data_IF_282099156684
#
_entry.id   IF_282099156684
#
_cell.length_a   1.000
_cell.length_b   1.000
_cell.length_c   1.000
_cell.angle_alpha   90.00
_cell.angle_beta   90.00
_cell.angle_gamma   90.00
#
_symmetry.space_group_name_H-M   'P 1'
#
loop_
_entity.id
_entity.type
_entity.pdbx_description
1 polymer ?
#
# COMPACT_ATOMS: atom_id res chain seq x y z
N UNK A 1 44.17 50.95 10.34
CA UNK A 1 43.90 49.54 10.61
C UNK A 1 42.51 49.59 10.74
N UNK A 2 40.93 50.38 10.98
CA UNK A 2 39.91 49.60 11.25
C UNK A 2 39.30 49.37 9.75
N UNK A 3 39.96 49.70 8.37
CA UNK A 3 39.58 49.37 7.18
C UNK A 3 39.62 48.04 6.51
N UNK A 4 40.72 47.74 7.18
CA UNK A 4 41.04 46.32 6.46
C UNK A 4 40.07 44.94 7.70
N UNK A 5 40.38 45.41 8.69
CA UNK A 5 39.37 44.80 9.77
C UNK A 5 37.43 44.62 9.42
N UNK A 6 37.20 45.60 8.64
CA UNK A 6 35.81 45.90 8.25
C UNK A 6 35.95 44.99 6.77
N UNK A 7 36.58 44.91 6.06
CA UNK A 7 36.37 44.04 4.75
C UNK A 7 36.85 42.82 5.04
N UNK A 8 38.06 42.24 6.25
CA UNK A 8 38.00 40.88 6.61
C UNK A 8 36.55 40.40 7.14
N UNK A 9 36.03 41.55 7.82
CA UNK A 9 34.55 40.93 8.99
C UNK A 9 33.62 40.10 7.61
N UNK A 10 33.53 41.34 6.27
CA UNK A 10 32.38 41.23 5.32
C UNK A 10 32.42 40.17 4.27
N UNK A 11 34.07 39.75 4.24
CA UNK A 11 34.49 38.24 3.50
C UNK A 11 34.19 37.01 4.16
N UNK A 12 34.40 36.95 5.37
CA UNK A 12 33.61 35.96 6.06
C UNK A 12 32.39 35.75 6.09
N UNK A 13 31.52 36.80 6.55
CA UNK A 13 30.27 37.18 6.71
C UNK A 13 29.74 35.98 5.12
N UNK A 14 30.16 36.95 3.85
CA UNK A 14 30.42 36.52 2.44
C UNK A 14 30.10 34.60 2.26
N UNK A 15 31.60 34.72 2.88
CA UNK A 15 31.89 32.95 2.71
C UNK A 15 31.13 31.77 3.61
N UNK A 16 30.41 32.52 5.04
CA UNK A 16 29.61 31.80 6.05
C UNK A 16 28.18 31.13 5.11
N UNK A 17 28.17 32.63 4.11
CA UNK A 17 26.50 33.03 3.48
C UNK A 17 26.52 31.87 2.80
N UNK A 18 27.78 31.56 1.69
CA UNK A 18 27.89 31.37 0.26
C UNK A 18 27.78 29.39 0.90
N UNK A 19 28.35 29.47 2.16
CA UNK A 19 28.32 28.04 3.03
C UNK A 19 26.97 27.24 2.73
N UNK A 20 26.08 28.66 3.87
CA UNK A 20 24.77 28.28 3.87
C UNK A 20 24.15 28.27 2.96
N UNK A 21 24.29 28.80 1.89
CA UNK A 21 23.41 28.26 0.32
C UNK A 21 24.15 27.39 -0.34
N UNK A 22 25.11 26.59 -0.19
CA UNK A 22 25.95 25.42 -0.85
C UNK A 22 25.73 24.35 0.06
N UNK A 23 25.67 24.53 1.60
CA UNK A 23 24.73 23.72 2.25
C UNK A 23 23.13 23.35 2.32
N UNK A 24 22.09 24.47 1.37
CA UNK A 24 21.14 24.05 1.28
C UNK A 24 20.50 23.87 -0.38
N UNK A 25 21.64 23.61 -1.10
CA UNK A 25 21.41 23.10 -2.74
C UNK A 25 22.05 21.85 -2.95
N UNK A 26 22.61 21.30 -1.79
CA UNK A 26 22.76 20.11 -1.43
C UNK A 26 21.72 18.95 -1.78
N UNK A 27 20.68 18.81 -2.70
CA UNK A 27 19.93 17.73 -2.45
C UNK A 27 20.38 15.98 -1.67
N UNK A 28 20.39 16.10 -0.21
CA UNK A 28 20.52 14.91 0.27
C UNK A 28 19.84 13.45 -0.30
N UNK A 29 20.74 12.45 -0.84
CA UNK A 29 19.58 11.57 -1.30
C UNK A 29 19.33 10.60 -0.29
N UNK A 30 18.57 11.10 0.30
CA UNK A 30 18.16 10.63 1.72
C UNK A 30 16.86 9.73 1.74
N UNK A 31 16.00 9.76 0.83
CA UNK A 31 14.96 9.25 0.15
C UNK A 31 14.90 8.32 -0.87
N UNK A 32 15.46 7.18 -0.84
CA UNK A 32 15.81 5.93 -1.87
C UNK A 32 14.48 5.12 -1.53
N UNK A 33 13.50 5.49 -2.66
CA UNK A 33 12.55 4.59 -3.21
C UNK A 33 12.79 4.51 -4.36
N UNK A 34 13.61 3.44 -4.67
CA UNK A 34 13.06 3.36 -6.52
C UNK A 34 11.68 3.44 -6.97
N UNK A 35 11.60 4.18 -8.15
CA UNK A 35 10.55 4.14 -8.79
C UNK A 35 10.50 2.82 -9.75
N UNK A 36 9.53 2.08 -9.32
CA UNK A 36 8.93 1.00 -9.84
C UNK A 36 8.79 1.58 -11.75
N UNK A 37 9.72 0.95 -12.37
CA UNK A 37 9.36 1.64 -14.08
C UNK A 37 8.12 1.75 -14.20
N UNK A 38 7.57 3.55 -14.68
CA UNK A 38 6.39 3.46 -15.55
C UNK A 38 6.86 3.13 -17.00
N UNK A 39 6.12 1.85 -17.41
CA UNK A 39 6.23 1.54 -18.86
C UNK A 39 5.61 2.94 -19.63
N UNK A 40 6.49 3.74 -19.89
CA UNK A 40 6.17 4.71 -20.79
C UNK A 40 5.62 3.92 -22.10
N UNK A 41 4.91 3.17 -22.70
CA UNK A 41 5.03 3.18 -24.50
C UNK A 41 4.22 3.74 -24.67
N UNK A 42 4.75 5.22 -25.04
CA UNK A 42 4.26 5.92 -26.18
C UNK A 42 5.27 6.23 -26.85
N UNK A 43 6.05 5.12 -28.12
CA UNK A 43 6.74 5.89 -28.94
C UNK A 43 6.34 4.33 -30.24
N UNK A 44 5.30 4.63 -31.02
CA UNK A 44 5.45 4.04 -32.10
C UNK A 44 6.55 3.93 -33.01
N UNK A 45 6.99 2.76 -33.52
CA UNK A 45 8.17 2.39 -33.80
C UNK A 45 7.00 1.71 -35.50
N UNK A 46 6.98 2.28 -36.59
CA UNK A 46 6.08 1.76 -37.71
C UNK A 46 6.99 0.93 -38.41
N UNK A 47 7.53 -0.56 -38.12
CA UNK A 47 7.83 -1.52 -38.70
C UNK A 47 6.69 -1.55 -39.84
N UNK A 48 6.86 -1.62 -41.31
CA UNK A 48 6.05 -1.67 -42.11
C UNK A 48 6.58 -3.02 -42.72
N UNK A 49 5.15 -4.26 -42.28
CA UNK A 49 5.45 -5.33 -42.84
C UNK A 49 4.73 -5.92 -43.65
N UNK A 50 5.27 -6.35 -44.90
CA UNK A 50 5.31 -6.27 -46.26
C UNK A 50 4.39 -7.75 -46.15
N UNK A 51 3.20 -7.81 -47.14
CA UNK A 51 2.54 -8.66 -47.30
C UNK A 51 3.39 -10.20 -47.85
N UNK A 52 3.84 -11.10 -46.63
CA UNK A 52 4.23 -12.19 -47.90
C UNK A 52 3.24 -13.33 -47.04
N UNK A 53 2.66 -14.12 -48.01
CA UNK A 53 2.13 -14.95 -47.96
C UNK A 53 1.81 -16.09 -46.91
N UNK A 54 0.75 -16.87 -47.10
CA UNK A 54 0.09 -18.04 -46.45
C UNK A 54 0.84 -19.15 -46.58
N UNK A 55 2.08 -19.99 -46.33
CA UNK A 55 2.89 -20.90 -46.19
C UNK A 55 3.11 -21.19 -45.22
N UNK A 56 2.32 -22.57 -44.55
CA UNK A 56 2.65 -23.46 -43.45
C UNK A 56 3.65 -23.13 -42.85
N UNK A 57 3.27 -22.33 -41.51
CA UNK A 57 3.95 -22.29 -40.29
C UNK A 57 4.25 -23.84 -39.44
N UNK A 58 5.65 -24.60 -39.36
CA UNK A 58 5.93 -25.36 -38.98
C UNK A 58 5.18 -25.83 -37.13
N UNK A 59 4.16 -26.14 -37.42
CA UNK A 59 3.80 -26.50 -35.60
C UNK A 59 4.98 -27.18 -34.62
N UNK A 60 5.30 -26.72 -33.58
CA UNK A 60 6.02 -27.74 -32.89
C UNK A 60 5.27 -28.91 -32.41
N UNK A 61 6.57 -30.29 -32.36
CA UNK A 61 5.58 -31.07 -31.82
C UNK A 61 6.27 -31.29 -30.14
N UNK A 62 5.62 -30.88 -29.25
CA UNK A 62 6.18 -31.18 -27.57
C UNK A 62 6.49 -32.25 -27.35
N UNK A 63 7.63 -32.62 -26.29
CA UNK A 63 7.40 -34.05 -25.89
C UNK A 63 7.50 -33.29 -24.06
N UNK A 64 7.67 -34.34 -23.46
CA UNK A 64 7.54 -34.36 -22.12
C UNK A 64 8.91 -33.70 -21.83
N UNK A 65 9.78 -33.45 -22.23
CA UNK A 65 11.35 -32.51 -21.63
C UNK A 65 11.30 -31.19 -22.44
N UNK A 66 11.68 -30.05 -21.47
CA UNK A 66 11.36 -28.63 -22.38
C UNK A 66 12.42 -28.52 -23.31
N UNK A 67 11.49 -28.07 -24.69
CA UNK A 67 12.96 -27.63 -25.66
C UNK A 67 12.52 -26.16 -26.32
N UNK A 68 13.43 -25.44 -26.59
CA UNK A 68 13.69 -24.36 -27.07
C UNK A 68 12.66 -23.86 -28.33
N UNK A 69 12.04 -22.85 -28.68
CA UNK A 69 11.17 -22.21 -29.90
C UNK A 69 11.88 -21.78 -30.71
N UNK A 70 11.69 -22.01 -31.77
CA UNK A 70 12.43 -20.81 -33.03
C UNK A 70 11.30 -19.52 -33.00
N UNK A 71 11.78 -18.33 -33.01
CA UNK A 71 11.08 -17.74 -33.81
C UNK A 71 10.24 -17.78 -34.75
N UNK A 72 8.82 -17.45 -34.64
CA UNK A 72 7.36 -17.67 -35.53
C UNK A 72 7.04 -19.18 -35.70
N UNK A 73 7.51 -19.75 -34.87
CA UNK A 73 6.99 -21.18 -34.88
C UNK A 73 5.30 -21.96 -33.76
N UNK A 74 4.43 -22.48 -34.23
CA UNK A 74 3.06 -21.88 -33.72
C UNK A 74 3.14 -23.06 -32.47
N UNK A 75 2.51 -22.95 -31.74
CA UNK A 75 2.81 -24.28 -30.74
C UNK A 75 0.96 -24.58 -30.70
N UNK A 76 1.24 -25.84 -30.27
CA UNK A 76 0.02 -26.67 -30.06
C UNK A 76 -1.05 -26.50 -28.84
N UNK A 77 -2.20 -26.42 -29.21
CA UNK A 77 -3.34 -26.11 -27.79
C UNK A 77 -2.70 -26.90 -26.45
N UNK A 78 -2.59 -26.95 -25.26
CA UNK A 78 -2.23 -27.77 -24.24
C UNK A 78 -1.13 -27.71 -23.57
N UNK A 79 0.05 -27.07 -25.06
CA UNK A 79 1.29 -27.67 -24.15
C UNK A 79 1.86 -26.43 -23.17
N UNK A 80 2.21 -26.42 -22.36
CA UNK A 80 3.37 -25.64 -21.34
C UNK A 80 4.53 -25.24 -21.57
N UNK A 81 4.26 -23.20 -21.95
CA UNK A 81 5.66 -22.52 -22.56
C UNK A 81 6.12 -21.71 -21.55
N UNK A 82 7.46 -21.34 -21.12
CA UNK A 82 8.04 -20.66 -20.54
C UNK A 82 8.94 -19.87 -21.04
N UNK A 83 9.45 -18.81 -20.68
CA UNK A 83 10.50 -17.95 -20.91
C UNK A 83 12.15 -18.65 -19.84
N UNK A 84 12.98 -18.96 -20.31
CA UNK A 84 14.42 -19.13 -19.58
C UNK A 84 14.18 -17.79 -19.20
N UNK A 85 14.70 -17.09 -18.04
CA UNK A 85 15.38 -16.49 -17.47
C UNK A 85 16.77 -15.96 -17.39
N UNK A 86 17.36 -17.04 -17.84
CA UNK A 86 18.98 -17.53 -17.92
C UNK A 86 19.06 -17.08 -19.01
N UNK A 87 18.80 -17.60 -19.88
CA UNK A 87 19.28 -17.38 -21.61
C UNK A 87 18.53 -16.64 -22.50
N UNK A 88 17.23 -16.22 -21.74
CA UNK A 88 16.09 -14.78 -22.59
C UNK A 88 14.81 -16.12 -23.60
N UNK A 89 15.18 -17.13 -23.44
CA UNK A 89 14.89 -18.26 -24.86
C UNK A 89 13.23 -18.76 -24.39
N UNK A 90 12.70 -18.57 -25.60
CA UNK A 90 10.99 -19.37 -25.14
C UNK A 90 10.82 -21.12 -25.69
N UNK A 91 10.62 -21.94 -24.17
CA UNK A 91 10.70 -23.10 -23.84
C UNK A 91 9.51 -23.39 -24.27
N UNK A 92 9.15 -25.03 -24.30
CA UNK A 92 7.88 -25.58 -24.54
C UNK A 92 7.84 -26.90 -24.17
N UNK A 93 7.34 -27.93 -23.50
CA UNK A 93 6.86 -29.03 -23.24
C UNK A 93 5.44 -29.79 -23.19
N UNK A 94 5.01 -30.95 -23.13
CA UNK A 94 3.89 -31.11 -23.08
C UNK A 94 3.15 -30.77 -21.90
N UNK A 95 1.79 -30.29 -21.57
CA UNK A 95 1.13 -30.15 -20.48
C UNK A 95 0.74 -31.30 -19.71
N UNK A 96 0.29 -31.64 -18.86
CA UNK A 96 0.51 -32.64 -17.96
C UNK A 96 -1.45 -31.94 -17.67
N UNK A 97 -2.16 -32.88 -17.30
CA UNK A 97 -3.57 -32.67 -17.32
C UNK A 97 -3.58 -32.40 -15.70
N UNK A 98 -3.01 -32.02 -14.94
CA UNK A 98 -3.81 -31.40 -13.83
C UNK A 98 -4.67 -30.22 -13.24
N UNK A 99 -5.70 -31.05 -13.14
CA UNK A 99 -6.99 -30.63 -13.07
C UNK A 99 -6.89 -29.33 -11.57
N UNK A 100 -6.69 -28.12 -12.20
CA UNK A 100 -6.93 -27.22 -11.51
C UNK A 100 -7.80 -26.84 -10.50
N UNK A 101 -7.43 -26.72 -9.32
CA UNK A 101 -8.51 -26.92 -7.92
C UNK A 101 -9.33 -25.80 -7.94
N UNK A 102 -9.63 -24.49 -8.59
CA UNK A 102 -9.31 -22.91 -8.18
C UNK A 102 -10.58 -22.44 -9.15
N UNK A 103 -11.23 -23.10 -9.63
CA UNK A 103 -12.49 -22.33 -10.30
C UNK A 103 -13.63 -23.07 -9.90
N UNK A 104 -14.02 -22.93 -8.35
CA UNK A 104 -15.76 -22.84 -8.08
C UNK A 104 -16.18 -21.76 -7.49
N UNK A 105 -15.94 -20.53 -8.16
CA UNK A 105 -17.39 -19.94 -7.72
C UNK A 105 -17.85 -19.01 -8.69
N UNK A 106 -18.99 -19.71 -9.37
CA UNK A 106 -19.45 -18.88 -10.56
C UNK A 106 -20.69 -20.17 -11.14
N UNK A 107 -21.87 -19.96 -10.36
CA UNK A 107 -22.95 -20.61 -10.30
C UNK A 107 -23.64 -20.93 -12.36
N UNK A 108 -22.79 -21.82 -12.68
CA UNK A 108 -23.25 -22.19 -14.36
C UNK A 108 -23.78 -23.80 -13.99
N UNK A 109 -25.22 -24.33 -14.35
CA UNK A 109 -25.77 -25.27 -14.63
C UNK A 109 -25.22 -25.59 -15.49
N UNK A 110 -24.46 -27.35 -15.05
CA UNK A 110 -24.12 -28.12 -15.88
C UNK A 110 -24.59 -29.43 -15.77
N UNK A 111 -25.34 -29.66 -16.57
CA UNK A 111 -25.98 -31.23 -16.64
C UNK A 111 -25.24 -32.07 -16.58
N UNK A 112 -25.20 -33.13 -15.52
CA UNK A 112 -24.27 -33.93 -16.06
C UNK A 112 -23.96 -35.61 -17.09
N UNK A 113 -23.55 -35.26 -18.22
CA UNK A 113 -23.10 -36.01 -19.25
C UNK A 113 -21.97 -36.37 -19.32
N UNK A 114 -21.89 -37.83 -18.93
CA UNK A 114 -20.72 -38.39 -19.38
C UNK A 114 -20.48 -38.28 -20.69
N UNK A 115 -19.53 -37.86 -21.50
CA UNK A 115 -18.92 -37.88 -22.96
C UNK A 115 -18.42 -39.34 -23.33
N UNK A 116 -19.14 -39.70 -24.29
CA UNK A 116 -18.57 -40.87 -24.64
C UNK A 116 -17.52 -40.54 -26.06
N UNK A 117 -16.22 -41.35 -25.77
CA UNK A 117 -15.02 -40.74 -26.62
C UNK A 117 -15.48 -41.25 -27.88
N UNK A 118 -15.79 -40.10 -28.75
CA UNK A 118 -15.88 -40.65 -30.32
C UNK A 118 -14.56 -41.66 -30.52
N UNK A 119 -14.83 -42.96 -31.72
CA UNK A 119 -12.92 -43.45 -32.12
C UNK A 119 -12.39 -42.43 -33.22
N UNK A 120 -11.57 -42.51 -33.99
CA UNK A 120 -10.49 -41.93 -34.63
C UNK A 120 -11.45 -42.05 -35.49
N UNK A 121 -12.23 -42.91 -35.94
CA UNK A 121 -12.37 -43.63 -36.94
C UNK A 121 -14.28 -42.73 -37.35
N UNK A 122 -15.37 -42.84 -36.40
CA UNK A 122 -15.89 -41.63 -35.91
C UNK A 122 -16.12 -40.20 -36.67
N UNK A 123 -14.85 -40.36 -35.56
CA UNK A 123 -14.15 -38.64 -36.36
C UNK A 123 -13.96 -38.75 -37.36
N UNK A 124 -13.34 -39.14 -38.19
CA UNK A 124 -12.99 -38.88 -39.81
C UNK A 124 -14.06 -39.37 -40.69
N UNK A 125 -14.94 -39.99 -40.03
CA UNK A 125 -16.25 -40.47 -40.98
C UNK A 125 -17.15 -38.61 -40.65
N UNK A 126 -17.35 -38.37 -39.58
CA UNK A 126 -17.72 -36.53 -39.08
C UNK A 126 -17.12 -35.65 -39.90
N UNK A 127 -15.81 -35.69 -39.95
CA UNK A 127 -15.05 -34.76 -40.65
C UNK A 127 -15.32 -34.68 -42.33
N UNK A 128 -15.38 -35.97 -42.63
CA UNK A 128 -16.05 -36.00 -44.17
C UNK A 128 -17.06 -35.81 -44.77
N UNK A 129 -18.12 -35.65 -43.54
CA UNK A 129 -19.46 -34.96 -44.06
C UNK A 129 -19.71 -33.89 -43.97
N UNK A 130 -18.74 -33.13 -42.58
CA UNK A 130 -18.09 -31.62 -43.17
C UNK A 130 -17.93 -31.50 -44.59
N UNK A 131 -16.52 -31.91 -44.71
CA UNK A 131 -15.79 -31.59 -46.47
C UNK A 131 -16.71 -31.51 -47.50
N UNK A 132 -18.07 -32.56 -47.40
CA UNK A 132 -19.28 -32.38 -48.25
C UNK A 132 -19.92 -31.49 -48.52
N UNK A 133 -20.17 -30.35 -47.38
CA UNK A 133 -20.84 -29.13 -47.16
C UNK A 133 -20.40 -28.44 -47.95
N UNK A 134 -19.10 -28.31 -47.90
CA UNK A 134 -18.49 -27.21 -49.36
C UNK A 134 -18.75 -26.79 -50.24
N UNK A 135 -19.41 -27.14 -50.73
CA UNK A 135 -20.30 -26.15 -51.76
C UNK A 135 -20.83 -25.30 -51.32
N UNK A 136 -20.67 -23.90 -51.71
CA UNK A 136 -21.01 -22.32 -51.02
C UNK A 136 -22.72 -22.78 -50.54
N UNK A 137 -22.69 -22.28 -48.86
CA UNK A 137 -23.67 -22.40 -48.50
C UNK A 137 -24.56 -20.38 -49.15
N UNK A 138 -25.09 -19.88 -49.51
CA UNK A 138 -25.54 -18.98 -49.84
C UNK A 138 -25.08 -17.89 -49.01
N UNK A 139 -24.90 -16.80 -49.31
CA UNK A 139 -24.84 -15.04 -48.82
C UNK A 139 -26.07 -14.86 -47.74
N UNK A 140 -27.10 -15.95 -47.35
CA UNK A 140 -27.94 -15.51 -46.36
C UNK A 140 -27.90 -15.59 -45.21
N UNK A 141 -26.81 -16.26 -44.64
CA UNK A 141 -26.89 -16.81 -43.41
C UNK A 141 -25.75 -16.24 -42.57
N UNK A 142 -24.51 -15.51 -43.26
CA UNK A 142 -23.46 -14.68 -43.09
C UNK A 142 -24.29 -12.96 -42.56
N UNK A 143 -25.39 -13.16 -43.73
CA UNK A 143 -25.98 -11.85 -43.72
C UNK A 143 -27.25 -11.80 -42.56
N UNK A 144 -27.94 -12.48 -42.40
CA UNK A 144 -28.96 -12.62 -41.51
C UNK A 144 -27.88 -12.43 -39.64
N UNK A 145 -27.19 -13.23 -39.78
CA UNK A 145 -25.83 -12.96 -38.19
C UNK A 145 -25.37 -11.72 -38.26
N UNK A 146 -24.79 -10.53 -39.38
CA UNK A 146 -24.42 -9.29 -39.19
C UNK A 146 -25.41 -8.89 -39.69
N UNK A 147 -26.65 -8.88 -39.87
CA UNK A 147 -27.74 -7.53 -39.58
C UNK A 147 -28.57 -8.00 -38.01
N UNK A 148 -27.84 -8.96 -36.86
CA UNK A 148 -28.10 -8.73 -36.05
C UNK A 148 -27.25 -7.95 -34.79
N UNK A 149 -25.87 -7.58 -35.58
CA UNK A 149 -25.19 -7.08 -34.89
C UNK A 149 -25.08 -5.33 -35.44
N UNK A 150 -24.68 -4.25 -34.62
CA UNK A 150 -24.87 -3.48 -34.86
C UNK A 150 -23.48 -2.82 -35.62
N UNK A 151 -23.12 -2.37 -36.98
CA UNK A 151 -22.47 -1.90 -37.48
C UNK A 151 -21.06 -1.40 -36.41
N UNK A 152 -19.70 -1.60 -36.84
CA UNK A 152 -18.54 -1.21 -35.69
C UNK A 152 -18.42 0.33 -36.29
N UNK A 153 -18.28 0.70 -36.83
CA UNK A 153 -18.54 2.26 -37.14
C UNK A 153 -20.14 2.94 -36.42
N UNK A 154 -20.71 2.48 -36.29
CA UNK A 154 -22.30 3.19 -35.17
C UNK A 154 -21.60 2.76 -33.50
N UNK A 155 -21.02 1.51 -33.59
CA UNK A 155 -20.54 1.18 -32.34
C UNK A 155 -19.26 2.45 -31.87
N UNK A 156 -18.30 2.60 -33.21
CA UNK A 156 -17.01 3.27 -32.54
C UNK A 156 -17.68 4.92 -32.49
N UNK A 157 -18.48 4.95 -33.01
CA UNK A 157 -18.95 6.83 -32.98
C UNK A 157 -20.04 7.04 -31.69
N UNK A 158 -20.50 5.69 -31.23
CA UNK A 158 -21.22 5.81 -29.91
C UNK A 158 -20.18 5.74 -28.61
N UNK A 159 -19.48 4.97 -28.79
CA UNK A 159 -17.83 4.81 -28.25
C UNK A 159 -17.36 6.39 -27.87
N UNK A 160 -17.35 6.76 -29.63
CA UNK A 160 -16.56 8.30 -29.11
C UNK A 160 -17.53 9.29 -28.72
N UNK A 161 -19.12 9.40 -28.54
CA UNK A 161 -19.62 10.06 -27.80
C UNK A 161 -19.75 9.88 -26.22
N UNK A 162 -19.77 8.61 -26.01
CA UNK A 162 -19.51 8.08 -24.30
C UNK A 162 -17.64 8.64 -23.88
N UNK A 163 -17.35 8.89 -24.80
CA UNK A 163 -15.86 8.69 -24.43
C UNK A 163 -15.67 10.79 -23.77
N UNK A 164 -16.56 11.21 -24.80
CA UNK A 164 -16.43 12.45 -24.67
C UNK A 164 -17.13 12.84 -23.55
N UNK A 165 -17.81 11.85 -23.12
CA UNK A 165 -18.89 13.03 -21.87
C UNK A 165 -18.12 11.92 -20.53
N UNK A 166 -17.44 11.06 -20.34
CA UNK A 166 -16.37 10.23 -19.70
C UNK A 166 -15.11 11.09 -19.26
N UNK A 167 -15.11 12.41 -17.67
CA UNK A 167 -14.24 13.17 -17.79
C UNK A 167 -13.30 12.16 -16.36
N UNK A 168 -12.03 11.79 -17.24
CA UNK A 168 -10.97 11.70 -16.33
C UNK A 168 -11.15 12.00 -14.83
N UNK A 169 -10.41 11.19 -13.63
CA UNK A 169 -10.04 11.83 -12.53
C UNK A 169 -9.16 12.79 -13.47
N UNK A 170 -7.92 12.49 -13.66
CA UNK A 170 -7.38 13.49 -14.04
C UNK A 170 -7.65 15.07 -14.38
N UNK A 171 -8.87 15.04 -14.95
CA UNK A 171 -9.36 16.18 -15.70
C UNK A 171 -9.93 16.73 -14.34
N UNK A 172 -10.51 15.93 -13.64
CA UNK A 172 -12.15 16.28 -12.38
C UNK A 172 -10.98 16.96 -11.19
N UNK A 173 -9.45 15.83 -10.87
CA UNK A 173 -9.07 17.05 -10.25
C UNK A 173 -8.41 18.03 -10.50
N UNK A 174 -7.81 18.42 -11.35
CA UNK A 174 -7.43 19.97 -12.29
C UNK A 174 -8.60 20.63 -12.33
N UNK A 175 -9.55 20.58 -12.78
CA UNK A 175 -10.94 21.46 -12.08
C UNK A 175 -11.23 21.67 -10.56
N UNK A 176 -10.93 20.21 -9.60
CA UNK A 176 -10.76 20.86 -8.54
C UNK A 176 -9.87 21.65 -7.89
N UNK A 177 -8.66 21.48 -8.29
CA UNK A 177 -7.57 21.88 -7.76
C UNK A 177 -7.43 23.59 -8.39
N UNK A 178 -7.73 23.78 -9.23
CA UNK A 178 -8.15 24.97 -9.87
C UNK A 178 -9.39 26.11 -9.20
N UNK A 179 -10.67 24.95 -8.68
CA UNK A 179 -11.56 25.81 -8.31
C UNK A 179 -11.18 26.23 -6.42
N UNK A 180 -10.30 25.29 -5.89
CA UNK A 180 -9.81 25.11 -4.79
C UNK A 180 -9.17 26.49 -4.83
N UNK A 181 -7.95 27.10 -5.68
CA UNK A 181 -7.08 28.10 -5.89
C UNK A 181 -7.88 29.44 -6.62
N UNK A 182 -9.00 29.39 -6.74
CA UNK A 182 -9.77 30.78 -7.11
C UNK A 182 -9.58 31.20 -6.12
N UNK A 183 -9.87 32.33 -5.82
CA UNK A 183 -9.84 33.58 -5.33
C UNK A 183 -11.24 34.04 -4.84
N UNK A 184 -12.08 33.65 -5.88
CA UNK A 184 -13.84 34.05 -5.95
C UNK A 184 -14.22 32.77 -5.41
N UNK A 185 -13.98 31.43 -5.48
CA UNK A 185 -14.75 30.37 -4.64
C UNK A 185 -14.71 30.95 -3.31
N UNK A 186 -16.19 30.76 -3.00
CA UNK A 186 -16.09 30.05 -1.06
C UNK A 186 -16.01 28.98 -0.49
N UNK A 187 -15.92 29.25 0.78
CA UNK A 187 -14.97 28.53 1.72
C UNK A 187 -15.87 27.06 1.50
N UNK A 188 -17.34 26.92 1.36
CA UNK A 188 -18.12 25.60 1.47
C UNK A 188 -17.64 25.28 -0.07
N UNK A 189 -17.37 25.88 -1.08
CA UNK A 189 -16.76 24.92 -2.66
C UNK A 189 -15.81 24.88 -2.29
N UNK A 190 -14.58 25.22 -1.54
CA UNK A 190 -12.94 24.66 -1.43
C UNK A 190 -13.16 23.24 -0.38
N UNK A 191 -14.07 23.02 0.45
CA UNK A 191 -14.08 22.18 0.92
C UNK A 191 -14.66 21.28 0.67
N UNK A 192 -16.05 21.76 -0.71
CA UNK A 192 -16.64 20.15 -1.10
C UNK A 192 -15.49 19.86 -2.57
N UNK A 193 -14.62 20.63 -3.03
CA UNK A 193 -13.33 20.52 -3.58
C UNK A 193 -12.38 19.83 -3.08
N UNK A 194 -11.91 19.84 -1.85
CA UNK A 194 -11.50 19.18 -1.07
C UNK A 194 -11.45 17.93 -0.59
N UNK A 195 -13.11 17.23 -0.39
CA UNK A 195 -13.89 16.00 -0.14
C UNK A 195 -14.01 15.55 -1.47
N UNK A 196 -13.80 16.50 -2.55
CA UNK A 196 -14.16 15.31 -3.62
C UNK A 196 -12.73 14.76 -4.51
N UNK A 197 -11.90 15.51 -3.68
CA UNK A 197 -10.30 15.65 -4.08
C UNK A 197 -10.23 14.08 -3.25
N UNK A 198 -10.08 14.20 -1.92
CA UNK A 198 -9.92 13.31 -1.00
C UNK A 198 -10.40 11.66 -1.18
N UNK A 199 -11.99 11.57 -1.94
CA UNK A 199 -12.00 10.46 -2.59
C UNK A 199 -11.09 9.88 -3.92
N UNK A 200 -10.90 10.92 -4.84
CA UNK A 200 -9.96 10.51 -6.27
C UNK A 200 -8.70 10.10 -5.54
N UNK A 201 -8.07 10.48 -4.06
CA UNK A 201 -7.03 10.02 -4.25
C UNK A 201 -6.56 8.89 -3.29
N UNK A 202 -7.57 8.35 -2.99
CA UNK A 202 -7.61 6.73 -2.70
C UNK A 202 -6.79 5.79 -3.47
N UNK A 203 -7.22 6.41 -4.81
CA UNK A 203 -6.14 5.77 -5.76
C UNK A 203 -4.69 5.84 -5.93
N UNK A 204 -3.86 5.10 -6.00
CA UNK A 204 -2.41 5.30 -6.22
C UNK A 204 -2.13 6.15 -6.79
N UNK A 205 -2.45 6.17 -8.16
CA UNK A 205 -2.26 6.85 -9.14
C UNK A 205 -2.82 8.32 -8.91
N UNK A 206 -3.77 8.39 -8.66
CA UNK A 206 -4.70 9.70 -8.69
C UNK A 206 -3.35 10.19 -7.46
N UNK A 207 -3.28 9.85 -6.59
CA UNK A 207 -2.56 10.41 -5.64
C UNK A 207 -1.28 11.26 -6.39
N UNK A 208 -0.64 10.24 -7.24
CA UNK A 208 0.90 10.76 -7.70
C UNK A 208 0.70 11.51 -8.70
N UNK A 209 -0.88 11.57 -9.31
CA UNK A 209 -0.88 12.95 -10.27
C UNK A 209 -1.38 14.08 -9.83
N UNK A 210 -1.90 14.13 -8.09
CA UNK A 210 -1.47 15.33 -7.23
C UNK A 210 -0.43 16.10 -7.52
N UNK A 211 0.66 15.16 -6.88
CA UNK A 211 1.49 15.54 -6.86
C UNK A 211 2.14 16.12 -7.85
N UNK A 212 1.83 15.21 -9.13
CA UNK A 212 2.47 15.73 -10.76
C UNK A 212 2.05 17.05 -10.95
N UNK A 213 0.69 17.49 -10.85
CA UNK A 213 0.16 18.43 -10.48
C UNK A 213 0.49 19.82 -9.89
N UNK A 214 1.15 19.99 -8.89
CA UNK A 214 1.59 20.19 -7.78
C UNK A 214 0.85 20.18 -6.59
N UNK A 215 -0.27 19.78 -6.77
CA UNK A 215 -1.40 19.80 -5.73
C UNK A 215 -1.17 19.58 -4.37
N UNK A 216 -0.31 18.47 -4.09
CA UNK A 216 0.20 18.21 -2.80
C UNK A 216 0.50 19.36 -1.89
N UNK A 217 1.39 20.79 -2.70
CA UNK A 217 1.77 21.53 -1.87
C UNK A 217 1.08 22.54 -1.47
N UNK A 218 -0.58 22.78 -2.52
CA UNK A 218 -1.52 23.27 -1.84
C UNK A 218 -2.15 22.85 -1.37
N UNK A 219 -2.68 21.62 -1.01
CA UNK A 219 -3.21 20.75 0.41
C UNK A 219 -2.40 21.11 1.35
N UNK A 220 -0.95 20.76 1.30
CA UNK A 220 0.03 21.36 2.60
C UNK A 220 -0.23 22.77 3.11
N UNK A 221 -0.83 24.00 2.33
CA UNK A 221 -0.50 25.04 2.89
C UNK A 221 -1.91 25.25 2.96
N UNK A 222 -2.61 24.37 2.95
CA UNK A 222 -4.14 24.64 3.46
C UNK A 222 -4.20 24.24 5.21
N UNK A 223 -3.30 23.27 6.10
CA UNK A 223 -3.50 23.09 6.88
C UNK A 223 -3.13 24.27 8.12
N UNK A 224 -2.61 25.44 7.17
CA UNK A 224 -2.15 26.68 8.09
C UNK A 224 -3.21 27.34 7.76
N UNK A 225 -4.56 26.88 7.55
CA UNK A 225 -5.70 27.89 7.36
C UNK A 225 -6.51 28.26 8.95
N UNK A 226 -7.12 29.34 8.91
CA UNK A 226 -7.89 29.36 9.79
C UNK A 226 -9.15 29.01 10.13
N UNK A 227 -9.55 28.41 9.07
CA UNK A 227 -11.01 27.69 8.98
C UNK A 227 -10.81 26.33 9.26
N UNK A 228 -11.20 25.71 10.55
CA UNK A 228 -10.90 24.36 11.12
C UNK A 228 -11.67 23.21 9.74
N UNK A 229 -12.57 23.87 9.41
CA UNK A 229 -13.10 22.91 8.11
C UNK A 229 -11.66 22.80 7.09
N UNK A 230 -11.69 24.16 6.71
CA UNK A 230 -10.80 23.67 5.47
C UNK A 230 -9.49 22.60 6.33
N UNK A 231 -8.58 22.95 7.60
CA UNK A 231 -7.64 22.11 8.29
C UNK A 231 -7.97 20.44 8.07
N UNK A 232 -9.20 20.67 8.84
CA UNK A 232 -10.01 18.96 8.84
C UNK A 232 -10.00 18.15 7.43
N UNK A 233 -10.62 19.12 6.44
CA UNK A 233 -10.46 18.20 4.95
C UNK A 233 -9.44 18.57 4.30
N UNK A 234 -7.84 18.94 4.53
CA UNK A 234 -7.08 19.12 4.23
C UNK A 234 -5.66 17.81 4.62
N UNK A 235 -6.08 17.75 5.80
CA UNK A 235 -5.49 16.55 6.20
C UNK A 235 -6.29 15.25 5.99
N UNK A 236 -7.34 15.15 5.74
CA UNK A 236 -7.76 14.16 5.42
C UNK A 236 -7.11 13.69 4.12
N UNK A 237 -7.77 14.63 2.85
CA UNK A 237 -7.13 14.57 1.60
C UNK A 237 -5.52 13.96 1.72
N UNK A 238 -4.79 14.43 2.04
CA UNK A 238 -3.12 13.99 2.88
C UNK A 238 -3.31 12.68 3.25
N UNK A 239 -3.46 12.84 4.43
CA UNK A 239 -3.66 11.01 4.48
C UNK A 239 -3.84 10.01 4.24
N UNK A 240 -5.44 10.07 2.64
CA UNK A 240 -5.32 9.34 2.10
C UNK A 240 -4.59 8.97 0.81
N UNK A 241 -3.96 10.41 0.25
CA UNK A 241 -3.17 10.45 -0.68
C UNK A 241 -1.72 9.58 -0.44
N UNK A 242 -0.87 9.40 0.80
CA UNK A 242 0.10 9.13 1.05
C UNK A 242 0.00 7.80 2.27
N UNK A 243 -1.19 7.02 2.02
CA UNK A 243 -1.73 5.96 2.27
C UNK A 243 -0.97 4.85 1.55
N UNK A 244 0.16 3.93 1.82
CA UNK A 244 0.50 2.83 1.27
C UNK A 244 1.10 3.84 -0.17
N UNK A 245 1.83 4.76 -0.28
CA UNK A 245 1.89 5.58 -1.74
C UNK A 245 3.91 5.95 -0.82
N UNK A 246 4.51 5.04 -1.21
CA UNK A 246 5.94 5.62 -0.86
C UNK A 246 6.60 7.21 -1.72
N UNK A 247 6.13 7.31 -3.06
CA UNK A 247 6.59 8.10 -3.65
C UNK A 247 5.73 9.65 -3.31
N UNK A 248 4.18 9.36 -2.67
CA UNK A 248 4.09 10.53 -2.27
C UNK A 248 4.07 10.79 -0.76
N UNK A 249 4.60 9.90 0.14
CA UNK A 249 5.01 10.40 1.33
C UNK A 249 6.17 10.68 1.81
N UNK A 250 7.17 10.69 0.60
CA UNK A 250 8.32 11.21 -0.03
C UNK A 250 8.18 12.72 -0.06
N UNK A 251 7.06 13.31 -1.31
CA UNK A 251 7.05 14.51 -1.81
C UNK A 251 5.85 15.02 -0.58
N UNK A 252 5.01 14.52 0.52
CA UNK A 252 4.54 15.44 1.44
C UNK A 252 5.92 15.43 2.86
N UNK A 253 6.75 14.69 2.73
CA UNK A 253 7.85 15.13 3.49
C UNK A 253 8.67 16.27 3.52
N UNK A 254 9.24 16.45 2.40
CA UNK A 254 10.18 16.96 1.79
C UNK A 254 8.96 18.42 1.58
N UNK A 255 7.53 18.88 1.39
CA UNK A 255 7.02 19.67 1.70
C UNK A 255 6.69 20.31 2.84
N UNK A 256 6.76 19.70 4.08
CA UNK A 256 7.04 19.92 5.55
C UNK A 256 5.66 19.63 5.83
N UNK A 257 5.03 18.47 5.17
CA UNK A 257 3.67 18.17 6.14
C UNK A 257 3.82 17.45 7.58
N UNK A 258 4.64 16.81 7.86
CA UNK A 258 4.97 16.28 9.22
C UNK A 258 5.27 17.67 10.40
N UNK A 259 5.88 18.60 9.98
CA UNK A 259 5.94 19.45 11.10
C UNK A 259 4.45 19.78 11.30
N UNK A 260 3.96 20.48 10.08
CA UNK A 260 2.40 21.09 10.32
C UNK A 260 1.71 20.10 10.98
N UNK A 261 1.51 18.94 10.64
CA UNK A 261 0.44 18.04 11.35
C UNK A 261 0.92 17.79 12.89
N UNK A 262 2.02 17.77 13.03
CA UNK A 262 2.38 17.89 14.46
C UNK A 262 1.84 18.72 15.32
N UNK A 263 2.08 20.39 14.84
CA UNK A 263 1.44 21.35 15.21
C UNK A 263 0.18 21.97 15.48
N UNK A 264 -0.90 20.66 14.64
CA UNK A 264 -2.32 20.86 14.54
C UNK A 264 -2.32 19.95 15.91
N UNK A 265 -1.40 18.39 16.10
CA UNK A 265 -2.06 17.61 17.66
C UNK A 265 -1.79 18.61 18.28
N UNK A 266 -0.53 19.20 18.79
CA UNK A 266 0.14 20.32 19.86
C UNK A 266 -0.80 21.00 20.15
N UNK A 267 -1.43 21.76 19.32
CA UNK A 267 -1.93 23.25 19.58
C UNK A 267 -4.01 22.22 20.04
N UNK A 268 -4.51 23.67 20.40
CA UNK A 268 -6.16 23.61 20.38
C UNK A 268 -6.52 23.48 19.25
N UNK A 269 -7.52 22.36 18.76
CA UNK A 269 -7.96 22.05 17.83
C UNK A 269 -9.26 21.19 17.73
N UNK A 270 -10.18 21.06 17.72
CA UNK A 270 -11.39 20.02 17.97
C UNK A 270 -10.88 18.69 17.40
N UNK A 271 -11.57 17.89 18.45
CA UNK A 271 -11.14 16.46 18.03
C UNK A 271 -11.46 16.20 16.79
N UNK A 272 -12.54 16.72 15.87
CA UNK A 272 -12.52 16.20 14.29
C UNK A 272 -11.48 16.27 13.56
N UNK A 273 -10.81 17.34 13.81
CA UNK A 273 -9.30 18.56 13.44
C UNK A 273 -8.52 17.06 13.42
N UNK A 274 -8.30 16.75 14.98
CA UNK A 274 -7.06 16.07 15.79
C UNK A 274 -7.66 14.34 15.28
N UNK A 275 -8.48 13.92 14.59
CA UNK A 275 -9.07 12.72 14.39
C UNK A 275 -8.40 12.56 12.72
N UNK A 276 -8.49 13.62 11.94
CA UNK A 276 -8.29 13.35 10.85
C UNK A 276 -6.43 14.31 10.24
N UNK A 277 -6.00 14.79 11.22
CA UNK A 277 -4.41 14.95 11.28
C UNK A 277 -3.90 13.64 12.18
N UNK A 278 -4.40 13.06 12.71
CA UNK A 278 -3.63 12.09 13.26
C UNK A 278 -3.45 10.62 12.69
N UNK A 279 -4.54 10.99 11.38
CA UNK A 279 -5.01 9.73 10.61
C UNK A 279 -3.99 10.09 9.69
N UNK A 280 -3.83 11.31 9.26
CA UNK A 280 -2.48 11.65 7.96
C UNK A 280 -1.25 10.90 8.63
N UNK A 281 -0.95 11.43 10.16
CA UNK A 281 0.32 11.56 10.87
C UNK A 281 0.55 9.71 10.08
N UNK A 282 -0.43 9.20 10.71
CA UNK A 282 -0.58 7.40 10.95
C UNK A 282 0.05 6.89 9.28
N UNK A 283 -0.80 7.25 8.27
CA UNK A 283 -0.54 6.54 6.99
C UNK A 283 0.84 7.72 6.39
N UNK A 284 0.95 8.52 7.01
CA UNK A 284 2.73 9.08 6.63
C UNK A 284 3.59 8.41 7.55
N UNK A 285 3.65 7.38 8.39
CA UNK A 285 4.65 6.77 9.24
C UNK A 285 4.71 5.63 8.74
N UNK A 286 3.62 5.35 8.38
CA UNK A 286 3.42 3.73 8.45
C UNK A 286 4.26 2.94 6.99
N UNK A 287 5.02 1.98 7.19
CA UNK A 287 6.04 1.78 6.26
C UNK A 287 6.99 2.67 5.51
N UNK A 288 7.67 3.54 6.82
CA UNK A 288 8.03 4.70 6.30
C UNK A 288 9.42 4.92 6.78
N UNK A 289 10.82 4.09 7.31
CA UNK A 289 11.15 5.05 8.36
C UNK A 289 11.89 5.87 8.45
N UNK A 290 12.10 6.56 7.06
CA UNK A 290 12.90 8.23 6.79
C UNK A 290 11.72 8.73 7.30
N UNK A 291 9.98 8.92 7.43
CA UNK A 291 9.39 9.79 7.92
C UNK A 291 9.20 9.31 9.14
N UNK A 292 9.74 7.75 10.24
CA UNK A 292 9.78 7.64 11.16
C UNK A 292 10.86 8.66 12.13
N UNK A 293 11.83 8.36 11.68
CA UNK A 293 12.87 8.96 11.88
C UNK A 293 12.99 10.46 12.05
N UNK A 294 12.50 11.26 11.07
CA UNK A 294 11.89 12.51 11.57
C UNK A 294 10.89 12.60 12.41
N UNK A 295 10.04 11.93 12.44
CA UNK A 295 8.78 12.25 13.73
C UNK A 295 9.31 12.32 15.04
N UNK A 296 10.72 10.99 14.89
CA UNK A 296 11.54 11.13 16.35
C UNK A 296 12.12 12.75 16.70
N UNK A 297 12.73 12.87 15.52
CA UNK A 297 13.60 14.08 15.56
C UNK A 297 12.60 14.90 16.02
N UNK A 298 11.53 15.35 15.35
CA UNK A 298 10.38 16.40 15.86
C UNK A 298 10.08 16.30 17.06
N UNK A 299 9.97 15.60 17.68
CA UNK A 299 9.40 15.32 19.21
C UNK A 299 7.97 14.55 19.12
N UNK A 300 7.61 14.15 17.90
CA UNK A 300 6.55 13.57 17.80
C UNK A 300 6.11 12.67 18.76
N UNK A 301 6.46 11.99 19.48
CA UNK A 301 6.55 10.72 20.18
C UNK A 301 5.48 11.66 21.83
N UNK A 302 6.13 12.66 22.22
CA UNK A 302 6.45 13.66 22.86
C UNK A 302 4.58 14.41 22.65
N UNK A 303 4.67 14.65 21.26
CA UNK A 303 3.27 15.15 20.76
C UNK A 303 2.48 14.19 21.14
N UNK A 304 2.53 13.32 21.00
CA UNK A 304 1.40 11.87 20.82
C UNK A 304 1.03 11.49 22.55
N UNK A 305 2.08 11.77 23.59
CA UNK A 305 1.99 11.86 25.09
C UNK A 305 0.72 12.73 25.21
N UNK A 306 1.08 14.38 25.15
CA UNK A 306 0.29 15.02 25.40
C UNK A 306 -1.04 14.86 25.00
N UNK A 307 -1.26 14.30 23.67
CA UNK A 307 -2.10 14.19 22.96
C UNK A 307 -3.40 12.97 23.97
N UNK A 308 -2.48 11.58 24.48
CA UNK A 308 -2.61 10.50 25.46
C UNK A 308 -3.69 11.25 26.08
N UNK A 309 -2.57 12.00 26.88
CA UNK A 309 -3.26 12.50 28.54
C UNK A 309 -4.12 13.88 28.32
N UNK A 310 -4.61 14.39 27.03
CA UNK A 310 -5.39 15.49 27.00
C UNK A 310 -6.59 15.00 27.55
N UNK A 311 -7.68 15.66 28.06
CA UNK A 311 -8.76 15.44 28.67
C UNK A 311 -9.80 15.51 27.14
N UNK A 312 -10.82 14.80 27.01
CA UNK A 312 -11.94 15.06 25.59
C UNK A 312 -11.07 14.26 24.65
N UNK A 313 -10.24 13.64 24.60
CA UNK A 313 -9.35 12.95 23.39
C UNK A 313 -9.14 11.32 23.47
N UNK A 314 -9.84 10.80 24.65
CA UNK A 314 -9.72 9.59 24.94
C UNK A 314 -10.07 8.50 23.61
N UNK A 315 -11.12 9.08 22.25
CA UNK A 315 -11.72 8.44 20.99
C UNK A 315 -9.81 7.97 20.53
N UNK A 316 -9.33 9.42 20.65
CA UNK A 316 -7.63 9.13 19.96
C UNK A 316 -6.80 8.19 20.58
N UNK A 317 -6.82 7.97 21.61
CA UNK A 317 -6.08 6.96 22.23
C UNK A 317 -5.45 5.58 21.94
N UNK A 318 -6.58 4.90 21.47
CA UNK A 318 -6.52 3.59 20.06
C UNK A 318 -5.69 3.58 19.30
N UNK A 319 -6.04 4.67 18.80
CA UNK A 319 -5.11 5.14 17.57
C UNK A 319 -4.03 5.61 17.76
N UNK A 320 -3.35 6.17 18.98
CA UNK A 320 -2.46 6.08 18.59
C UNK A 320 -1.13 5.27 19.21
N UNK A 321 -2.09 4.34 19.99
CA UNK A 321 -1.11 3.16 20.02
C UNK A 321 -1.01 2.17 19.48
N UNK A 322 -1.82 2.03 18.57
CA UNK A 322 -1.96 1.42 16.99
C UNK A 322 -0.39 2.00 16.29
N UNK A 323 -0.60 3.11 15.83
CA UNK A 323 0.56 3.75 15.06
C UNK A 323 1.72 3.35 15.98
N UNK A 324 2.16 3.32 17.21
CA UNK A 324 2.92 2.91 17.85
C UNK A 324 3.41 1.28 17.52
N UNK A 325 2.52 0.46 17.84
CA UNK A 325 2.51 -0.62 17.66
C UNK A 325 2.91 -0.54 16.20
N UNK A 326 2.41 -0.35 15.21
CA UNK A 326 2.90 -0.37 13.87
C UNK A 326 4.31 -0.28 13.72
N UNK A 327 4.61 0.95 14.25
CA UNK A 327 6.12 1.28 14.01
C UNK A 327 6.93 0.21 14.36
N UNK A 328 6.69 -0.12 15.98
CA UNK A 328 7.80 -1.05 16.41
C UNK A 328 7.87 -2.33 15.78
N UNK A 329 6.55 -2.95 15.18
CA UNK A 329 6.46 -4.04 14.36
C UNK A 329 6.94 -4.49 13.13
N UNK A 330 7.05 -3.14 12.88
CA UNK A 330 7.41 -2.71 11.16
C UNK A 330 9.19 -3.08 11.44
N UNK A 331 9.54 -2.53 12.40
CA UNK A 331 11.30 -2.55 12.93
C UNK A 331 11.09 -3.97 12.84
N UNK A 332 10.67 -4.47 14.16
CA UNK A 332 10.84 -6.41 14.59
C UNK A 332 11.04 -6.74 13.12
N UNK A 333 9.79 -6.99 12.32
CA UNK A 333 9.44 -7.67 11.08
C UNK A 333 10.60 -7.35 10.43
N UNK A 334 11.04 -6.12 9.68
CA UNK A 334 12.34 -6.27 8.60
C UNK A 334 13.30 -6.68 9.70
N UNK A 335 13.92 -6.21 10.81
CA UNK A 335 15.57 -6.33 11.17
C UNK A 335 14.97 -8.23 11.36
N UNK A 336 13.89 -8.84 12.02
CA UNK A 336 14.09 -10.64 11.61
C UNK A 336 13.73 -11.09 10.67
N UNK A 337 13.29 -10.67 9.37
CA UNK A 337 13.35 -10.82 7.96
C UNK A 337 14.98 -11.05 7.63
N UNK A 338 15.83 -9.83 7.95
CA UNK A 338 16.96 -9.61 7.27
C UNK A 338 17.89 -10.76 8.17
N UNK A 339 17.50 -11.19 9.24
CA UNK A 339 18.78 -12.28 9.93
C UNK A 339 18.35 -13.75 9.80
N UNK A 340 16.28 -13.96 9.05
CA UNK A 340 16.29 -15.00 8.58
C UNK A 340 17.21 -15.30 6.82
N UNK A 341 17.28 -13.93 5.98
CA UNK A 341 17.69 -13.75 4.84
C UNK A 341 19.18 -14.29 5.02
N UNK A 342 19.86 -13.67 5.96
CA UNK A 342 21.56 -13.98 6.12
C UNK A 342 21.77 -15.76 6.56
N UNK A 343 20.52 -15.97 7.57
CA UNK A 343 20.81 -17.31 7.86
C UNK A 343 20.61 -18.55 6.18
N UNK A 344 19.76 -18.41 5.24
CA UNK A 344 19.53 -19.03 3.92
C UNK A 344 20.62 -18.53 3.03
N UNK A 345 21.34 -17.28 3.02
CA UNK A 345 22.76 -16.94 2.31
C UNK A 345 23.86 -17.62 2.46
N UNK A 346 23.55 -18.06 3.85
CA UNK A 346 24.59 -19.05 4.71
C UNK A 346 24.63 -20.85 3.81
N UNK A 347 23.75 -20.82 3.21
CA UNK A 347 23.52 -22.21 2.79
C UNK A 347 23.28 -22.44 1.66
N UNK A 348 24.10 -21.68 0.69
CA UNK A 348 24.27 -21.41 -0.32
C UNK A 348 23.32 -20.93 -1.55
N UNK A 349 22.64 -20.29 -1.45
CA UNK A 349 22.32 -19.64 -2.76
C UNK A 349 22.30 -18.01 -2.27
N UNK A 350 23.34 -17.50 -3.61
CA UNK A 350 23.95 -16.24 -3.65
C UNK A 350 22.37 -15.08 -4.08
N UNK A 351 21.14 -14.88 -3.22
CA UNK A 351 20.34 -14.04 -3.35
C UNK A 351 21.40 -12.21 -4.01
N UNK A 352 21.34 -12.04 -4.31
CA UNK A 352 22.20 -10.20 -4.52
C UNK A 352 20.88 -10.22 -3.81
N UNK A 353 21.02 -8.88 -2.91
CA UNK A 353 19.74 -8.48 -1.89
C UNK A 353 19.59 -7.03 -2.90
N UNK A 354 18.22 -6.83 -3.08
CA UNK A 354 17.83 -6.00 -3.55
C UNK A 354 18.14 -4.37 -3.00
N UNK A 355 18.74 -3.43 -3.64
CA UNK A 355 19.55 -2.25 -2.98
C UNK A 355 18.61 -1.62 -2.43
N UNK A 356 17.22 -1.43 -2.78
CA UNK A 356 15.99 -0.79 -2.11
C UNK A 356 15.42 -1.36 -1.09
N UNK A 357 15.84 -2.77 -0.80
CA UNK A 357 15.49 -3.66 0.45
C UNK A 357 16.70 -3.44 1.48
N UNK A 358 17.68 -3.39 1.24
CA UNK A 358 19.13 -3.23 1.77
C UNK A 358 19.28 -1.30 2.60
N UNK A 359 18.84 -0.61 1.60
CA UNK A 359 18.48 1.01 2.37
C UNK A 359 17.36 1.32 3.37
N UNK A 360 16.20 0.05 2.92
CA UNK A 360 15.13 0.17 3.94
C UNK A 360 15.56 -0.29 5.21
N UNK A 361 16.28 -1.47 5.38
CA UNK A 361 17.24 -2.19 6.47
C UNK A 361 17.51 -1.03 7.50
N UNK A 362 19.03 -0.29 6.61
CA UNK A 362 19.65 0.73 6.99
C UNK A 362 18.47 2.18 7.97
N UNK A 363 17.74 2.07 6.93
CA UNK A 363 17.27 3.50 7.54
C UNK A 363 16.20 3.19 8.79
N UNK A 364 15.39 1.37 9.01
CA UNK A 364 14.98 1.29 9.75
C UNK A 364 15.82 0.53 11.32
N UNK A 365 16.78 0.09 11.11
CA UNK A 365 18.42 0.06 12.21
C UNK A 365 18.30 1.58 12.62
N UNK A 366 18.51 3.05 11.92
CA UNK A 366 18.59 3.96 12.22
C UNK A 366 17.30 4.67 13.19
N UNK A 367 16.19 4.28 12.78
CA UNK A 367 14.63 4.62 13.55
C UNK A 367 15.09 4.24 15.41
N UNK A 368 15.07 4.88 16.26
CA UNK A 368 15.14 4.44 18.09
C UNK A 368 14.11 4.78 18.62
N UNK A 369 13.20 3.77 18.44
CA UNK A 369 11.36 3.90 18.82
C UNK A 369 11.63 4.01 19.96
N UNK A 370 11.42 2.94 20.71
CA UNK A 370 11.35 1.99 21.61
C UNK A 370 12.13 2.89 23.06
N UNK A 371 13.68 3.60 23.17
CA UNK A 371 13.62 4.06 24.21
C UNK A 371 13.35 5.41 24.22
N UNK A 372 13.13 5.90 22.87
CA UNK A 372 12.03 6.95 23.19
C UNK A 372 10.66 7.08 24.07
N UNK A 373 9.95 5.85 23.44
CA UNK A 373 8.97 5.29 24.63
C UNK A 373 8.88 5.50 26.09
N UNK A 374 9.97 4.32 26.25
CA UNK A 374 10.39 4.44 27.59
C UNK A 374 10.50 5.62 28.63
N UNK A 375 11.50 6.68 27.99
CA UNK A 375 11.76 7.73 28.12
C UNK A 375 10.38 9.11 28.47
N UNK A 376 9.60 8.53 27.64
CA UNK A 376 8.44 9.24 27.52
C UNK A 376 7.13 8.59 27.99
N UNK A 377 7.56 7.85 28.89
CA UNK A 377 6.65 7.43 30.03
C UNK A 377 5.39 6.02 29.56
N UNK A 378 5.79 5.77 28.46
CA UNK A 378 4.43 4.75 27.59
C UNK A 378 4.30 3.36 28.16
N UNK A 379 5.34 2.79 28.80
CA UNK A 379 5.50 1.72 29.74
C UNK A 379 4.02 1.79 31.22
N UNK A 380 3.79 3.19 31.23
CA UNK A 380 2.97 3.38 31.87
C UNK A 380 1.27 3.67 31.91
N UNK A 381 1.49 4.38 30.40
CA UNK A 381 0.00 5.05 29.76
C UNK A 381 -0.61 3.76 29.20
N UNK A 382 0.46 2.48 28.54
CA UNK A 382 -0.54 1.85 27.86
C UNK A 382 -1.18 1.03 28.80
N UNK A 383 -0.76 0.74 29.88
CA UNK A 383 -1.47 -0.30 31.02
C UNK A 383 -3.04 0.29 30.90
N UNK A 384 -2.84 1.74 31.37
CA UNK A 384 -4.08 2.60 31.50
C UNK A 384 -5.35 1.80 30.36
N UNK A 385 -5.08 1.34 29.17
CA UNK A 385 -6.03 1.39 28.08
C UNK A 385 -6.89 0.05 28.54
N UNK A 386 -5.86 -0.65 29.46
CA UNK A 386 -7.23 -2.20 29.31
C UNK A 386 -8.26 -2.17 30.52
N UNK A 387 -8.30 -1.02 30.93
CA UNK A 387 -9.49 -0.71 32.42
C UNK A 387 -10.76 -0.13 30.88
N UNK A 388 -10.60 -0.04 29.39
CA UNK A 388 -11.59 0.16 28.65
C UNK A 388 -12.64 -1.22 28.16
N UNK A 389 -14.04 -0.87 28.77
CA UNK A 389 -15.03 -2.19 28.46
C UNK A 389 -14.84 -2.15 26.64
N UNK A 390 -13.99 -1.81 25.99
CA UNK A 390 -14.37 -2.18 24.34
C UNK A 390 -13.23 -3.53 24.38
N UNK A 391 -13.91 -4.48 23.82
CA UNK A 391 -12.51 -5.59 23.40
C UNK A 391 -11.75 -5.63 22.54
N UNK A 392 -12.04 -4.81 21.28
CA UNK A 392 -10.52 -4.15 20.57
C UNK A 392 -9.42 -3.53 21.00
N UNK A 393 -10.30 -2.23 21.46
CA UNK A 393 -9.38 -1.65 22.85
C UNK A 393 -8.69 -2.51 23.68
N UNK A 394 -8.79 -3.18 24.37
CA UNK A 394 -7.95 -4.26 24.95
C UNK A 394 -7.06 -5.32 23.99
N UNK A 395 -7.61 -5.48 23.43
CA UNK A 395 -6.87 -5.92 22.35
C UNK A 395 -5.87 -5.58 21.93
N UNK A 396 -5.78 -4.01 21.42
CA UNK A 396 -4.47 -3.32 20.84
C UNK A 396 -3.26 -3.18 21.80
N UNK A 397 -4.00 -2.74 23.00
CA UNK A 397 -3.69 -2.47 24.17
C UNK A 397 -2.13 -3.79 24.92
N UNK A 398 -3.12 -4.79 24.63
CA UNK A 398 -2.06 -6.44 25.03
C UNK A 398 -1.20 -6.40 24.06
N UNK A 399 -1.36 -6.06 22.55
CA UNK A 399 -0.21 -6.09 21.89
C UNK A 399 0.71 -5.03 21.49
N UNK A 400 0.33 -3.91 22.13
CA UNK A 400 0.88 -3.03 22.59
C UNK A 400 2.33 -3.22 23.40
N UNK A 401 1.84 -3.73 24.53
CA UNK A 401 2.49 -3.99 25.76
C UNK A 401 3.09 -5.20 25.23
N UNK A 402 2.62 -5.99 24.58
CA UNK A 402 3.73 -7.24 24.35
C UNK A 402 5.03 -7.27 23.55
N UNK A 403 4.58 -5.59 22.67
CA UNK A 403 5.65 -5.17 21.56
C UNK A 403 6.75 -4.69 22.13
N UNK A 404 6.04 -4.01 23.35
CA UNK A 404 7.26 -3.34 24.29
C UNK A 404 7.67 -3.53 25.41
N UNK A 405 7.69 -4.96 25.57
CA UNK A 405 8.13 -6.22 27.12
C UNK A 405 9.20 -5.97 26.67
N UNK A 406 10.16 -5.66 25.82
CA UNK A 406 11.86 -5.93 25.89
C UNK A 406 12.29 -4.99 26.34
N UNK A 407 11.79 -3.90 27.10
CA UNK A 407 12.13 -2.55 27.17
C UNK A 407 11.29 -2.12 28.28
N UNK A 408 9.86 -2.50 28.86
CA UNK A 408 9.59 -2.27 29.91
C UNK A 408 8.94 -3.21 30.99
N UNK A 409 9.61 -4.61 30.51
CA UNK A 409 9.49 -5.61 31.84
C UNK A 409 9.60 -5.02 33.03
N UNK A 410 10.59 -4.33 33.59
CA UNK A 410 11.15 -4.01 34.62
C UNK A 410 9.88 -3.20 35.78
N UNK A 411 9.52 -2.15 34.83
CA UNK A 411 7.91 -1.15 34.76
C UNK A 411 7.04 -1.85 34.94
N UNK A 412 6.57 -2.89 34.19
CA UNK A 412 5.59 -3.96 34.67
C UNK A 412 5.49 -4.78 35.33
N UNK A 413 6.53 -5.57 35.82
CA UNK A 413 6.51 -6.00 36.70
C UNK A 413 6.66 -5.36 38.50
N UNK A 414 6.63 -4.17 38.45
CA UNK A 414 6.61 -3.10 39.55
C UNK A 414 4.88 -2.39 39.30
N UNK A 415 4.24 -2.93 38.55
CA UNK A 415 2.86 -2.29 38.41
C UNK A 415 1.81 -3.04 38.86
N UNK A 416 1.32 -3.03 39.79
CA UNK A 416 0.41 -3.95 40.59
C UNK A 416 -0.62 -3.79 40.01
N UNK A 417 -1.52 -2.65 39.88
CA UNK A 417 -2.28 -2.54 39.10
C UNK A 417 -2.53 -3.20 37.44
N UNK A 418 -1.61 -3.46 36.77
CA UNK A 418 -1.07 -3.65 35.41
C UNK A 418 -1.40 -5.30 35.84
N UNK A 419 -1.09 -6.15 36.90
CA UNK A 419 -1.00 -7.32 36.90
C UNK A 419 -2.62 -8.05 37.76
N UNK A 420 -3.21 -7.05 38.78
CA UNK A 420 -4.78 -6.94 39.11
C UNK A 420 -5.45 -7.03 37.70
N UNK A 421 -5.38 -6.17 37.17
CA UNK A 421 -5.91 -6.05 35.65
C UNK A 421 -5.98 -7.27 34.79
N UNK A 422 -4.64 -7.52 34.79
CA UNK A 422 -4.42 -8.56 33.50
C UNK A 422 -5.04 -10.60 34.60
N UNK A 423 -4.98 -10.11 35.62
CA UNK A 423 -5.94 -11.54 36.41
C UNK A 423 -7.15 -11.30 36.09
N UNK A 424 -7.76 -10.19 36.16
CA UNK A 424 -9.07 -9.79 36.22
C UNK A 424 -9.78 -10.19 34.78
N UNK A 425 -8.73 -9.89 33.62
CA UNK A 425 -9.50 -10.42 32.41
C UNK A 425 -9.03 -11.50 31.87
N UNK A 426 -8.01 -12.43 32.51
CA UNK A 426 -7.49 -14.05 32.20
C UNK A 426 -9.50 -14.87 32.85
N UNK A 427 -9.63 -14.44 33.45
CA UNK A 427 -10.81 -14.70 34.34
C UNK A 427 -12.06 -14.43 33.07
N UNK A 428 -12.02 -13.63 33.10
CA UNK A 428 -13.24 -12.53 32.33
C UNK A 428 -13.32 -13.44 30.82
N UNK A 429 -11.85 -13.63 29.85
CA UNK A 429 -12.14 -14.21 28.90
C UNK A 429 -11.94 -15.68 29.36
N UNK A 430 -11.81 -16.51 29.92
CA UNK A 430 -11.54 -17.98 29.67
C UNK A 430 -13.33 -17.94 30.00
N UNK A 431 -14.05 -17.10 30.41
CA UNK A 431 -15.54 -17.18 30.51
C UNK A 431 -16.00 -17.11 29.50
N UNK A 432 -16.01 -15.91 28.48
CA UNK A 432 -16.18 -15.24 27.19
C UNK A 432 -15.67 -16.69 26.26
N UNK A 433 -14.77 -16.99 26.26
CA UNK A 433 -14.50 -18.19 25.21
C UNK A 433 -15.57 -19.59 25.58
N UNK A 434 -15.89 -19.95 26.68
CA UNK A 434 -16.99 -21.18 27.33
C UNK A 434 -17.75 -20.73 25.93
N UNK A 435 -18.63 -19.51 26.80
CA UNK A 435 -20.06 -19.07 26.28
C UNK A 435 -19.52 -19.04 24.73
N UNK A 436 -18.63 -18.56 24.11
CA UNK A 436 -18.76 -18.47 22.15
C UNK A 436 -18.85 -20.19 21.97
N UNK A 437 -18.31 -21.00 22.47
CA UNK A 437 -18.14 -22.57 22.72
C UNK A 437 -19.38 -23.05 22.88
N UNK A 438 -20.44 -22.76 23.81
CA UNK A 438 -21.93 -23.15 24.28
C UNK A 438 -22.93 -22.51 22.74
N UNK A 439 -22.56 -21.25 22.70
CA UNK A 439 -23.31 -20.47 21.72
C UNK A 439 -22.59 -21.00 20.24
N UNK A 440 -21.74 -21.46 19.73
CA UNK A 440 -21.49 -22.20 18.77
C UNK A 440 -20.79 -21.60 17.39
N UNK A 441 -20.30 -20.47 18.21
CA UNK A 441 -19.18 -19.83 17.09
C UNK A 441 -18.35 -20.13 17.32
N UNK A 442 -17.47 -20.03 16.08
CA UNK A 442 -16.10 -20.57 15.84
C UNK A 442 -15.26 -19.23 15.44
N UNK A 443 -15.05 -18.19 15.26
CA UNK A 443 -14.22 -16.99 14.93
C UNK A 443 -13.20 -16.59 15.92
N UNK A 444 -13.43 -17.84 17.43
CA UNK A 444 -12.32 -17.65 18.24
C UNK A 444 -11.87 -16.37 18.34
N UNK A 445 -12.49 -15.39 18.36
CA UNK A 445 -12.15 -13.86 18.83
C UNK A 445 -11.87 -14.09 20.39
N UNK A 446 -12.54 -14.15 21.04
CA UNK A 446 -12.03 -14.23 22.33
C UNK A 446 -10.92 -14.92 22.77
N UNK A 447 -10.90 -16.11 21.81
CA UNK A 447 -9.99 -17.15 22.32
C UNK A 447 -8.54 -16.66 22.29
N UNK A 448 -8.50 -15.89 20.81
CA UNK A 448 -7.02 -14.46 20.57
C UNK A 448 -6.75 -13.90 21.39
N UNK A 449 -8.00 -12.90 22.29
CA UNK A 449 -7.41 -12.35 23.29
C UNK A 449 -6.51 -13.04 24.38
N UNK A 450 -7.53 -13.65 24.86
CA UNK A 450 -6.93 -14.54 26.35
C UNK A 450 -5.87 -15.45 25.97
N UNK A 451 -5.28 -15.46 24.95
CA UNK A 451 -3.40 -15.98 24.28
C UNK A 451 -2.92 -14.72 24.69
N UNK A 452 -3.27 -13.20 24.16
CA UNK A 452 -2.60 -12.46 24.45
C UNK A 452 -2.74 -12.04 25.80
N UNK A 453 -3.96 -12.13 26.55
CA UNK A 453 -3.13 -12.18 27.94
C UNK A 453 -2.43 -13.14 28.65
N UNK A 454 -2.87 -14.47 28.06
CA UNK A 454 -1.40 -15.34 29.07
C UNK A 454 0.05 -15.40 28.57
N UNK A 455 -0.02 -14.83 27.17
CA UNK A 455 1.33 -14.26 26.47
C UNK A 455 1.97 -12.99 27.36
N UNK A 456 1.30 -12.27 27.77
CA UNK A 456 1.97 -11.02 28.63
C UNK A 456 1.97 -11.54 30.14
N UNK A 457 1.14 -12.12 31.10
CA UNK A 457 1.20 -12.81 32.09
C UNK A 457 2.65 -13.88 32.21
N UNK A 458 2.62 -14.70 31.32
CA UNK A 458 4.02 -15.46 31.01
C UNK A 458 5.35 -14.95 31.09
N UNK A 459 5.38 -13.82 30.11
CA UNK A 459 6.36 -12.68 30.09
C UNK A 459 6.87 -11.82 31.33
N UNK A 460 5.95 -11.57 31.80
CA UNK A 460 5.87 -10.94 32.86
C UNK A 460 6.69 -11.87 34.17
N UNK A 461 6.44 -12.73 34.19
CA UNK A 461 6.99 -13.68 35.38
C UNK A 461 8.70 -14.66 34.77
N UNK A 462 8.97 -14.37 33.67
CA UNK A 462 9.98 -14.78 33.00
C UNK A 462 11.19 -13.89 33.49
N UNK A 463 12.57 -14.58 33.89
CA UNK A 463 13.90 -13.62 34.73
C UNK A 463 14.65 -12.98 33.78
#
# INVERSE_FOLDING_TARGET
MQKKWRLGLSIALWLVSVHLICAHNEKSPTALSIKEGSDDHSKGEETLLEDEDSEDLEVFRPTDKWQTLKPGQAVPAGSHVRLNLQTGQREVKMGEEEVLKYWSDGNRYSDGTMYPSFTAEELKEALKKFKKGMDDPEDSKQSAVRAQFRPIEELKKDMEALDMLVETDVQVMRRLLNQFNNTNSTTEEKITALLDLEYLVHQVDNAQNLVSMGGMQLVINVLNSTDIRLQESAAFVLGSAVSSNPSVQIEAIEGGALQKLLTLLATKRPTSVKKKVLFAVASLLRHFPFAQSHFLKLGGVQVLNELFQTPGTEPLRVRIITVLYDMITEKVNILMAAENSELISQVGMDIIPDSSHQERLRQYAEVSLLPVLVEQGWCSLVPELLVSPEHDCREKALRTLLAMMAQCQTQYKQNPALTASLSELQIQYQELVLTEQDVGEQDGYFAEILALVDSMVVKMRQV
#
